data_IF_812868779526
#
_entry.id   IF_812868779526
#
_cell.length_a   1.000
_cell.length_b   1.000
_cell.length_c   1.000
_cell.angle_alpha   90.00
_cell.angle_beta   90.00
_cell.angle_gamma   90.00
#
_symmetry.space_group_name_H-M   'P 1'
#
loop_
_entity.id
_entity.type
_entity.pdbx_description
1 polymer ?
#
# COMPACT_ATOMS: atom_id res chain seq x y z
N UNK A 1 -91.99 -4.84 -26.44
CA UNK A 1 -91.82 -5.45 -27.87
C UNK A 1 -90.73 -5.86 -28.25
N UNK A 2 -90.58 -6.84 -28.66
CA UNK A 2 -89.92 -7.80 -30.16
C UNK A 2 -88.31 -7.30 -29.61
N UNK A 3 -87.48 -8.75 -29.89
CA UNK A 3 -87.04 -10.12 -30.23
C UNK A 3 -86.04 -10.18 -30.09
N UNK A 4 -85.26 -11.53 -29.54
CA UNK A 4 -84.73 -12.50 -29.82
C UNK A 4 -83.75 -12.39 -31.29
N UNK A 5 -82.57 -12.64 -30.56
CA UNK A 5 -81.72 -13.28 -31.58
C UNK A 5 -80.70 -13.94 -30.90
N UNK A 6 -80.20 -14.89 -30.62
CA UNK A 6 -79.23 -15.93 -30.16
C UNK A 6 -78.47 -16.09 -31.77
N UNK A 7 -77.10 -16.17 -31.12
CA UNK A 7 -76.25 -16.62 -31.66
C UNK A 7 -75.10 -17.24 -31.12
N UNK A 8 -74.75 -18.62 -31.60
CA UNK A 8 -73.86 -19.63 -30.75
C UNK A 8 -72.60 -19.46 -31.39
N UNK A 9 -71.82 -19.24 -30.87
CA UNK A 9 -70.14 -19.08 -31.78
C UNK A 9 -69.20 -19.81 -30.25
N UNK A 10 -68.45 -20.95 -31.09
CA UNK A 10 -68.16 -22.58 -30.47
C UNK A 10 -66.25 -21.92 -29.87
N UNK A 11 -66.24 -22.00 -29.03
CA UNK A 11 -64.77 -22.23 -28.13
C UNK A 11 -63.62 -22.14 -29.05
N UNK A 12 -62.22 -21.76 -29.10
CA UNK A 12 -61.06 -22.30 -29.14
C UNK A 12 -60.25 -22.14 -27.83
N UNK A 13 -60.41 -22.88 -27.04
CA UNK A 13 -59.56 -23.08 -26.06
C UNK A 13 -57.89 -22.92 -26.65
N UNK A 14 -57.37 -21.74 -26.72
CA UNK A 14 -55.95 -21.56 -26.68
C UNK A 14 -54.85 -22.24 -25.69
N UNK A 15 -54.41 -23.34 -25.18
CA UNK A 15 -53.35 -23.61 -24.22
C UNK A 15 -52.00 -22.69 -25.15
N UNK A 16 -52.02 -21.71 -24.41
CA UNK A 16 -50.66 -21.37 -24.44
C UNK A 16 -50.05 -22.07 -23.13
N UNK A 17 -48.63 -22.90 -24.00
CA UNK A 17 -47.83 -23.62 -23.39
C UNK A 17 -46.60 -22.29 -23.17
N UNK A 18 -46.71 -21.67 -21.99
CA UNK A 18 -45.83 -21.42 -21.34
C UNK A 18 -44.36 -22.50 -20.98
N UNK A 19 -43.29 -21.95 -22.53
CA UNK A 19 -42.22 -22.23 -22.17
C UNK A 19 -41.79 -21.75 -21.18
N UNK A 20 -41.33 -22.26 -19.67
CA UNK A 20 -40.40 -21.48 -19.04
C UNK A 20 -39.38 -22.02 -19.56
N UNK A 21 -38.31 -20.63 -19.91
CA UNK A 21 -36.70 -20.53 -19.98
C UNK A 21 -36.15 -20.31 -18.94
N UNK A 22 -36.19 -22.07 -18.26
CA UNK A 22 -35.03 -22.03 -17.76
C UNK A 22 -33.39 -21.65 -17.42
N UNK A 23 -33.54 -20.46 -17.81
CA UNK A 23 -31.75 -20.19 -17.65
C UNK A 23 -31.04 -20.75 -17.12
N UNK A 24 -30.44 -21.38 -16.57
CA UNK A 24 -29.10 -22.24 -15.99
C UNK A 24 -28.77 -20.65 -15.22
N UNK A 25 -29.35 -20.74 -13.87
CA UNK A 25 -28.40 -19.13 -12.93
C UNK A 25 -27.08 -19.85 -13.03
N UNK A 26 -26.25 -19.28 -13.54
CA UNK A 26 -24.56 -19.13 -13.28
C UNK A 26 -24.61 -19.09 -11.98
N UNK A 27 -24.51 -20.13 -11.31
CA UNK A 27 -24.21 -19.85 -9.82
C UNK A 27 -22.73 -19.02 -9.44
N UNK A 28 -23.56 -17.71 -9.07
CA UNK A 28 -21.98 -17.30 -8.58
C UNK A 28 -20.82 -18.17 -8.08
N UNK A 29 -19.70 -18.31 -8.94
CA UNK A 29 -18.48 -18.91 -8.23
C UNK A 29 -19.07 -18.42 -6.84
N UNK A 30 -18.44 -19.50 -5.64
CA UNK A 30 -18.92 -19.37 -4.37
C UNK A 30 -17.67 -18.28 -4.22
N UNK A 31 -17.52 -17.68 -3.67
CA UNK A 31 -16.13 -16.82 -3.29
C UNK A 31 -15.48 -17.81 -1.74
N UNK A 32 -14.67 -18.09 -2.42
CA UNK A 32 -13.53 -19.51 -2.03
C UNK A 32 -13.57 -18.40 -0.97
N UNK A 33 -13.68 -19.07 0.55
CA UNK A 33 -13.53 -18.97 1.78
C UNK A 33 -12.12 -19.28 2.38
N UNK A 34 -11.40 -18.08 2.16
CA UNK A 34 -10.21 -18.25 2.49
C UNK A 34 -9.72 -18.31 3.54
N UNK A 35 -10.89 -17.70 4.83
CA UNK A 35 -10.93 -17.50 5.87
C UNK A 35 -10.61 -19.13 7.24
N UNK A 36 -10.93 -19.95 6.39
CA UNK A 36 -11.08 -21.31 6.87
C UNK A 36 -10.69 -22.58 6.12
N UNK A 37 -9.32 -22.41 5.66
CA UNK A 37 -8.57 -23.64 5.26
C UNK A 37 -8.65 -24.84 5.81
N UNK A 38 -8.73 -26.35 5.01
CA UNK A 38 -8.73 -27.33 6.32
C UNK A 38 -7.54 -27.59 6.58
N UNK A 39 -8.31 -27.72 8.62
CA UNK A 39 -7.19 -28.06 9.50
C UNK A 39 -6.43 -29.30 8.73
N UNK A 40 -4.98 -29.02 9.23
CA UNK A 40 -4.01 -30.09 8.73
C UNK A 40 -2.95 -30.63 10.05
N UNK A 41 -3.40 -31.97 10.34
CA UNK A 41 -2.32 -31.97 11.71
C UNK A 41 -1.02 -31.49 11.70
N UNK A 42 -0.33 -31.23 13.02
CA UNK A 42 0.26 -30.31 12.99
C UNK A 42 0.94 -28.48 11.97
N UNK A 43 -0.53 -28.08 11.31
CA UNK A 43 -0.96 -26.86 11.44
C UNK A 43 0.06 -25.97 11.88
N UNK A 44 0.87 -25.19 10.93
CA UNK A 44 1.34 -23.75 11.59
C UNK A 44 0.35 -22.74 10.96
N UNK A 45 0.36 -21.71 12.79
CA UNK A 45 -0.29 -20.73 12.16
C UNK A 45 0.79 -19.42 11.76
N UNK A 46 1.32 -18.76 10.85
CA UNK A 46 1.50 -17.23 10.35
C UNK A 46 0.33 -16.36 10.72
N UNK A 47 1.10 -16.02 12.07
CA UNK A 47 0.47 -14.25 12.05
C UNK A 47 1.69 -12.91 11.31
N UNK A 48 0.09 -12.35 10.86
CA UNK A 48 0.42 -11.51 9.78
C UNK A 48 0.04 -9.98 10.56
N UNK A 49 0.66 -9.36 10.81
CA UNK A 49 -0.04 -7.72 11.65
C UNK A 49 0.34 -6.61 10.17
N UNK A 50 -0.78 -5.31 9.98
CA UNK A 50 -0.51 -4.13 9.56
C UNK A 50 -1.18 -2.94 10.05
N UNK A 51 -1.02 -2.00 9.65
CA UNK A 51 -1.66 -0.53 10.76
C UNK A 51 -2.71 -0.02 9.65
N UNK A 52 -3.12 -0.78 8.62
CA UNK A 52 -4.58 0.09 8.33
C UNK A 52 -5.88 -1.16 8.20
N UNK A 53 -6.73 -0.14 8.92
CA UNK A 53 -7.80 -1.10 9.10
C UNK A 53 -9.08 -0.85 8.12
N UNK A 54 -8.82 -1.52 7.01
CA UNK A 54 -9.58 -1.48 5.80
C UNK A 54 -9.86 -2.95 5.61
N UNK A 55 -10.94 -3.44 5.01
CA UNK A 55 -11.53 -4.94 4.69
C UNK A 55 -10.57 -4.70 3.15
N UNK A 56 -10.71 -3.44 2.34
CA UNK A 56 -10.58 -3.56 0.58
C UNK A 56 -9.22 -2.40 0.41
N UNK A 57 -8.15 -2.58 1.33
CA UNK A 57 -6.96 -2.08 0.87
C UNK A 57 -6.13 -2.51 -0.06
N UNK A 58 -5.38 -1.97 -0.31
CA UNK A 58 -3.75 -2.61 -1.54
C UNK A 58 -3.05 -3.30 -0.03
N UNK A 59 -2.86 -2.95 0.81
CA UNK A 59 -2.28 -3.60 2.13
C UNK A 59 -2.63 -4.88 2.69
N UNK A 60 -4.49 -4.86 2.63
CA UNK A 60 -5.19 -6.24 2.73
C UNK A 60 -4.98 -7.37 1.96
N UNK A 61 -4.81 -6.54 0.48
CA UNK A 61 -4.95 -7.41 -0.46
C UNK A 61 -3.96 -7.84 -1.19
N UNK A 62 -2.63 -7.42 -0.85
CA UNK A 62 -0.95 -8.51 -0.92
C UNK A 62 -1.03 -9.29 0.14
N UNK A 63 -1.60 -9.04 1.77
CA UNK A 63 -1.07 -10.17 2.50
C UNK A 63 -2.41 -10.93 2.64
N UNK A 64 -3.68 -10.55 2.05
CA UNK A 64 -4.15 -12.24 1.56
C UNK A 64 -3.78 -12.97 0.94
N UNK A 65 -3.53 -12.87 -0.30
CA UNK A 65 -2.76 -13.08 -1.32
C UNK A 65 -1.15 -13.89 -0.83
N UNK A 66 -0.47 -12.84 -0.18
CA UNK A 66 0.75 -13.33 0.20
C UNK A 66 0.36 -15.02 1.18
N UNK A 67 -0.66 -14.80 1.86
CA UNK A 67 -1.05 -15.80 3.18
C UNK A 67 -1.61 -17.01 2.50
N UNK A 68 -2.86 -16.93 1.23
CA UNK A 68 -2.93 -17.83 0.29
C UNK A 68 -2.02 -18.73 -0.38
N UNK A 69 -1.41 -17.99 -0.57
CA UNK A 69 -0.18 -18.34 -1.99
C UNK A 69 0.63 -19.80 -0.92
N UNK A 70 0.98 -18.59 0.27
CA UNK A 70 1.64 -19.93 1.13
C UNK A 70 0.83 -21.17 1.71
N UNK A 71 -0.60 -20.75 1.92
CA UNK A 71 -1.44 -22.05 2.43
C UNK A 71 -1.22 -23.07 1.21
N UNK A 72 -1.30 -22.78 -0.48
CA UNK A 72 -1.79 -23.38 -1.32
C UNK A 72 0.12 -24.05 -1.50
N UNK A 73 1.31 -23.02 -1.31
CA UNK A 73 2.74 -23.93 -1.67
C UNK A 73 2.97 -24.78 -0.49
N UNK A 74 2.64 -24.97 0.69
CA UNK A 74 2.93 -25.57 2.00
C UNK A 74 1.50 -26.17 2.10
N UNK A 75 0.69 -27.20 1.23
CA UNK A 75 -0.38 -27.48 1.53
C UNK A 75 -1.04 -27.32 2.81
N UNK A 76 -1.47 -26.51 3.10
CA UNK A 76 -2.00 -25.87 4.13
C UNK A 76 -1.03 -26.01 5.93
N UNK A 77 0.25 -26.43 5.28
CA UNK A 77 0.93 -26.75 6.43
C UNK A 77 1.06 -25.73 7.04
N UNK A 78 1.64 -24.49 6.60
CA UNK A 78 1.34 -22.87 7.20
C UNK A 78 0.09 -22.44 6.55
N UNK A 79 -0.31 -21.72 7.36
CA UNK A 79 -1.97 -20.73 7.06
C UNK A 79 -1.50 -19.47 7.78
N UNK A 80 -1.93 -18.55 7.15
CA UNK A 80 -2.60 -17.32 7.72
C UNK A 80 -3.09 -16.55 8.47
N UNK A 81 -2.77 -15.45 9.24
CA UNK A 81 -3.95 -15.15 10.15
C UNK A 81 -4.09 -13.58 10.41
N UNK A 82 -4.67 -13.09 9.42
CA UNK A 82 -4.44 -11.22 9.11
C UNK A 82 -4.97 -10.70 10.66
N UNK A 83 -4.22 -9.77 10.88
CA UNK A 83 -4.44 -8.50 12.18
C UNK A 83 -4.49 -7.42 11.60
N UNK A 84 -5.48 -6.41 11.17
CA UNK A 84 -5.34 -4.95 9.93
C UNK A 84 -5.72 -4.10 11.80
N UNK A 85 -5.29 -3.11 10.97
CA UNK A 85 -5.79 -1.66 11.67
C UNK A 85 -5.19 -1.93 13.24
N UNK A 86 -3.78 -2.16 13.04
CA UNK A 86 -2.65 -1.92 14.72
C UNK A 86 -3.30 -2.88 15.62
N UNK A 87 -4.15 -4.34 15.28
CA UNK A 87 -4.56 -4.93 16.54
C UNK A 87 -3.48 -5.30 17.58
N UNK A 88 -2.36 -5.86 16.99
CA UNK A 88 -0.62 -5.90 17.23
C UNK A 88 -0.20 -5.10 17.67
N UNK A 89 -0.65 -3.75 17.91
CA UNK A 89 0.19 -2.71 17.91
C UNK A 89 0.45 -1.82 16.28
N UNK A 90 1.38 -0.48 17.04
CA UNK A 90 1.66 0.15 15.97
C UNK A 90 2.82 -0.63 15.06
N UNK A 91 3.23 0.32 13.58
CA UNK A 91 4.45 -0.43 13.07
C UNK A 91 5.27 -0.67 13.42
N UNK A 92 6.44 0.48 14.17
CA UNK A 92 7.28 0.06 15.39
C UNK A 92 7.51 -1.48 15.87
N UNK A 93 6.14 -1.46 16.97
CA UNK A 93 5.77 -2.77 17.82
C UNK A 93 5.54 -3.32 16.81
N UNK A 94 4.82 -3.38 15.89
CA UNK A 94 4.90 -4.84 15.06
C UNK A 94 6.21 -5.42 14.33
N UNK A 95 6.98 -4.21 13.82
CA UNK A 95 8.43 -4.90 13.68
C UNK A 95 9.08 -5.16 14.62
N UNK A 96 9.05 -5.14 15.93
CA UNK A 96 10.39 -5.02 17.19
C UNK A 96 9.46 -6.64 17.39
N UNK A 97 8.06 -7.43 17.11
CA UNK A 97 7.49 -8.58 17.34
C UNK A 97 8.13 -9.31 16.50
N UNK A 98 8.32 -8.68 14.91
CA UNK A 98 8.54 -9.49 13.74
C UNK A 98 10.00 -10.33 14.02
N UNK A 99 11.09 -8.99 14.30
CA UNK A 99 12.57 -9.17 14.87
C UNK A 99 12.69 -10.31 15.72
N UNK A 100 11.37 -10.18 16.83
CA UNK A 100 11.60 -11.22 17.78
C UNK A 100 11.16 -12.79 17.54
N UNK A 101 10.46 -12.87 16.70
CA UNK A 101 9.62 -14.00 16.16
C UNK A 101 8.38 -14.70 16.66
N UNK A 102 7.43 -13.21 17.44
CA UNK A 102 6.55 -13.48 18.29
C UNK A 102 5.14 -12.83 16.85
N UNK A 103 5.88 -12.24 15.95
CA UNK A 103 4.66 -11.87 14.81
C UNK A 103 5.71 -12.46 13.44
N UNK A 104 4.97 -13.51 12.64
CA UNK A 104 5.84 -14.12 11.61
C UNK A 104 5.87 -13.01 10.41
N UNK A 105 4.83 -12.51 10.11
CA UNK A 105 5.05 -11.53 9.17
C UNK A 105 4.54 -10.09 9.33
N UNK A 106 4.82 -8.76 8.99
CA UNK A 106 4.28 -7.61 8.85
C UNK A 106 4.44 -6.60 7.93
N UNK A 107 3.97 -5.90 7.45
CA UNK A 107 3.86 -4.99 6.26
C UNK A 107 3.54 -3.26 6.58
N UNK A 108 4.99 -3.21 7.62
CA UNK A 108 5.50 -1.93 7.40
C UNK A 108 5.73 -0.54 6.24
N UNK A 109 5.47 0.58 6.14
CA UNK A 109 5.51 1.50 5.61
C UNK A 109 7.50 1.71 5.29
N UNK A 110 8.09 1.65 4.40
CA UNK A 110 9.42 1.64 4.35
C UNK A 110 10.54 2.64 5.35
N UNK A 111 9.67 3.88 5.30
CA UNK A 111 10.08 4.80 6.08
C UNK A 111 10.05 4.54 8.04
N UNK A 112 9.57 3.50 7.97
CA UNK A 112 9.08 3.29 9.47
C UNK A 112 10.16 2.47 9.84
N UNK A 113 10.09 1.15 8.93
CA UNK A 113 11.10 0.09 8.96
C UNK A 113 12.67 0.73 9.15
N UNK A 114 12.75 1.44 7.94
CA UNK A 114 14.35 2.19 7.90
C UNK A 114 14.85 3.26 9.17
N UNK A 115 14.01 2.82 10.39
CA UNK A 115 14.27 3.31 11.98
C UNK A 115 15.26 2.18 12.59
N UNK A 116 15.15 1.04 11.91
CA UNK A 116 15.44 -0.20 12.02
C UNK A 116 16.66 -1.18 11.15
N UNK A 117 16.72 -0.51 9.93
CA UNK A 117 16.99 -1.08 8.56
C UNK A 117 17.44 0.32 7.44
N UNK A 118 18.43 0.96 8.20
CA UNK A 118 18.75 2.19 7.64
C UNK A 118 19.05 2.30 6.12
N UNK A 119 19.54 0.87 5.21
CA UNK A 119 19.31 0.81 3.91
C UNK A 119 18.16 1.08 3.00
N UNK A 120 17.50 0.91 3.70
CA UNK A 120 15.59 0.97 3.01
C UNK A 120 15.63 2.72 3.03
N UNK A 121 16.41 4.06 3.13
CA UNK A 121 16.17 5.09 3.45
C UNK A 121 16.82 5.46 1.90
N UNK A 122 17.06 4.26 1.11
CA UNK A 122 17.78 4.84 -0.53
C UNK A 122 16.19 4.89 -1.25
N UNK A 123 14.84 3.98 -0.90
CA UNK A 123 13.81 4.36 -1.20
C UNK A 123 12.75 5.70 -0.86
N UNK A 124 13.59 6.84 0.58
CA UNK A 124 12.99 7.73 0.85
C UNK A 124 13.47 8.58 0.44
N UNK A 125 14.73 8.95 -0.45
CA UNK A 125 15.40 10.24 -1.06
C UNK A 125 14.24 10.84 -1.83
N UNK A 126 13.74 11.90 -1.40
CA UNK A 126 13.30 12.40 -2.68
C UNK A 126 13.25 12.25 -3.98
N UNK A 127 12.09 11.96 -4.75
CA UNK A 127 12.51 12.11 -6.13
C UNK A 127 13.79 10.92 -6.82
N UNK A 128 14.12 9.83 -6.01
CA UNK A 128 15.18 9.00 -6.68
C UNK A 128 14.71 7.94 -8.10
N UNK A 129 13.22 8.16 -7.79
CA UNK A 129 12.59 7.55 -9.33
C UNK A 129 11.08 8.42 -9.61
N UNK A 130 10.54 8.65 -10.82
CA UNK A 130 9.74 9.75 -11.12
C UNK A 130 8.37 8.74 -12.15
N UNK A 131 8.73 7.58 -11.76
CA UNK A 131 7.54 6.99 -12.42
C UNK A 131 7.24 5.52 -11.35
N UNK A 132 6.00 5.29 -11.17
CA UNK A 132 5.91 3.41 -10.66
C UNK A 132 6.80 2.39 -10.93
N UNK A 133 7.08 2.84 -12.61
CA UNK A 133 7.23 1.58 -13.09
C UNK A 133 9.28 1.35 -13.44
N UNK A 134 10.02 2.32 -12.64
CA UNK A 134 11.13 2.94 -12.06
C UNK A 134 11.06 2.46 -10.82
N UNK A 135 10.12 2.57 -9.73
CA UNK A 135 10.12 2.08 -8.62
C UNK A 135 10.03 0.78 -8.34
N UNK A 136 9.50 0.28 -9.38
CA UNK A 136 8.87 -1.43 -9.25
C UNK A 136 10.25 -2.15 -9.96
N UNK A 137 10.92 -1.44 -11.11
CA UNK A 137 12.49 -1.93 -11.39
C UNK A 137 13.58 -1.99 -10.46
N UNK A 138 13.30 -0.77 -9.36
CA UNK A 138 14.50 -0.27 -8.85
C UNK A 138 13.91 -1.92 -7.16
N UNK A 139 13.17 -1.94 -7.03
CA UNK A 139 12.80 -2.45 -6.04
C UNK A 139 13.43 -3.92 -6.54
N UNK A 140 13.37 -4.74 -7.68
CA UNK A 140 13.27 -5.60 -8.29
C UNK A 140 15.04 -6.39 -8.13
N UNK A 141 15.53 -4.99 -9.00
CA UNK A 141 17.10 -4.96 -8.63
C UNK A 141 17.80 -4.65 -8.08
N UNK A 142 17.59 -4.24 -6.47
CA UNK A 142 18.09 -4.02 -5.38
C UNK A 142 17.59 -4.60 -4.17
N UNK A 143 17.07 -5.77 -4.42
CA UNK A 143 16.28 -6.56 -3.28
C UNK A 143 17.15 -7.73 -2.74
N UNK A 144 17.91 -8.03 -4.13
CA UNK A 144 19.18 -8.48 -3.57
C UNK A 144 19.95 -8.21 -2.62
N UNK A 145 20.59 -6.85 -2.51
CA UNK A 145 21.35 -6.56 -2.19
C UNK A 145 20.58 -5.75 -1.01
N UNK A 146 19.77 -5.85 -0.64
CA UNK A 146 18.70 -5.06 0.33
C UNK A 146 18.55 -5.89 1.57
N UNK A 147 18.39 -7.83 0.99
CA UNK A 147 17.53 -8.56 1.47
C UNK A 147 18.67 -9.06 2.91
N UNK A 148 19.87 -9.08 2.73
CA UNK A 148 21.07 -9.64 3.45
C UNK A 148 20.96 -8.55 4.47
N UNK A 149 20.94 -6.65 4.32
CA UNK A 149 21.36 -5.72 4.87
C UNK A 149 20.35 -5.76 5.84
N UNK A 150 18.85 -5.91 5.26
CA UNK A 150 18.08 -5.95 6.23
C UNK A 150 17.94 -7.01 7.42
N UNK A 151 18.41 -7.83 6.95
CA UNK A 151 18.27 -9.08 7.90
C UNK A 151 19.50 -8.79 9.10
N UNK A 152 20.88 -7.79 9.05
CA UNK A 152 21.71 -7.93 9.91
C UNK A 152 20.96 -6.38 10.39
N UNK A 153 20.76 -5.72 9.98
CA UNK A 153 19.99 -4.38 10.37
C UNK A 153 18.94 -4.81 11.34
N UNK A 154 17.97 -5.33 10.84
CA UNK A 154 16.16 -4.87 11.56
C UNK A 154 16.28 -7.24 12.07
N UNK A 155 17.02 -7.55 11.90
CA UNK A 155 16.57 -9.45 11.79
C UNK A 155 15.20 -9.80 11.13
N UNK A 156 14.68 -9.20 10.24
CA UNK A 156 13.84 -9.34 8.97
C UNK A 156 14.19 -9.63 8.00
N UNK A 157 13.37 -9.59 7.14
CA UNK A 157 13.68 -10.49 5.45
C UNK A 157 12.96 -10.20 4.89
N UNK A 158 12.53 -9.16 3.79
CA UNK A 158 12.07 -8.62 2.63
C UNK A 158 11.67 -10.09 1.55
N UNK A 159 10.35 -10.57 1.47
CA UNK A 159 9.69 -11.46 0.54
C UNK A 159 8.88 -10.63 -0.86
N UNK A 160 8.50 -9.38 -0.68
CA UNK A 160 7.84 -8.95 -1.69
C UNK A 160 7.84 -7.37 -1.37
N UNK A 161 7.10 -6.74 -2.11
CA UNK A 161 6.49 -5.53 -2.49
C UNK A 161 5.52 -4.94 -2.28
N UNK A 162 5.08 -4.27 -1.73
CA UNK A 162 3.47 -3.63 -1.96
C UNK A 162 3.85 -1.81 -2.33
N UNK A 163 3.36 -1.24 -3.18
CA UNK A 163 2.94 0.16 -3.27
C UNK A 163 2.07 0.37 -3.60
N UNK A 164 1.52 1.85 -2.52
CA UNK A 164 0.25 2.16 -2.22
C UNK A 164 -0.29 3.11 -3.07
N UNK A 165 1.02 4.00 -3.81
CA UNK A 165 0.93 4.84 -4.86
C UNK A 165 1.93 6.26 -4.49
N UNK A 166 1.47 6.97 -5.49
CA UNK A 166 2.46 8.45 -4.58
C UNK A 166 1.52 9.04 -3.79
N UNK A 167 2.89 9.76 -2.91
CA UNK A 167 1.93 10.27 -1.75
C UNK A 167 1.40 11.86 -1.80
N UNK A 168 0.49 12.08 -1.42
CA UNK A 168 0.04 13.59 -2.43
C UNK A 168 -0.14 14.12 -1.18
N UNK A 169 0.03 15.98 -0.95
CA UNK A 169 -0.84 16.45 -0.04
C UNK A 169 -2.05 16.34 0.12
N UNK A 170 -2.14 16.67 1.32
CA UNK A 170 -3.81 16.68 1.90
C UNK A 170 -3.76 17.23 3.23
N UNK A 171 -4.61 18.35 2.97
CA UNK A 171 -4.68 19.24 4.11
C UNK A 171 -5.69 20.06 4.02
N UNK A 172 -6.24 21.07 4.88
CA UNK A 172 -7.00 22.00 5.25
C UNK A 172 -6.86 23.13 4.92
N UNK A 173 -7.12 24.52 4.06
CA UNK A 173 -6.60 25.22 3.61
C UNK A 173 -7.65 26.25 2.38
N UNK A 174 -7.67 27.07 2.57
CA UNK A 174 -8.77 27.95 1.76
C UNK A 174 -7.66 27.76 0.00
N UNK A 175 -6.90 27.89 0.13
CA UNK A 175 -5.52 28.27 -1.04
C UNK A 175 -4.97 26.69 -1.50
N UNK A 176 -5.06 26.05 -2.63
CA UNK A 176 -4.09 24.79 -3.47
C UNK A 176 -2.44 25.12 -2.81
N UNK A 177 -1.75 24.29 -2.74
CA UNK A 177 0.00 23.93 -2.91
C UNK A 177 0.05 23.86 -3.78
N UNK A 178 0.27 24.76 -4.71
CA UNK A 178 1.29 24.61 -6.32
C UNK A 178 2.78 24.80 -6.21
N UNK A 179 3.51 25.59 -5.30
CA UNK A 179 4.58 25.58 -5.43
C UNK A 179 5.34 25.20 -3.82
N UNK A 180 6.86 25.27 -3.55
CA UNK A 180 7.29 24.91 -2.23
C UNK A 180 6.88 25.94 -1.24
N UNK A 181 7.21 27.20 -1.44
CA UNK A 181 6.61 28.55 -0.63
C UNK A 181 5.22 28.32 -0.22
N UNK A 182 4.06 27.77 -0.47
CA UNK A 182 2.88 27.65 -0.26
C UNK A 182 2.80 26.74 1.35
N UNK A 183 3.81 25.56 1.25
CA UNK A 183 4.33 24.99 2.77
C UNK A 183 4.38 25.96 3.80
N UNK A 184 5.16 27.33 3.76
CA UNK A 184 5.28 27.80 4.51
C UNK A 184 4.26 28.09 6.08
N UNK A 185 3.09 28.51 5.76
CA UNK A 185 2.06 28.71 6.41
C UNK A 185 1.34 27.66 7.18
N UNK A 186 1.32 26.67 6.54
CA UNK A 186 0.72 25.24 6.63
C UNK A 186 1.81 24.03 7.92
N UNK A 187 0.72 24.16 8.75
CA UNK A 187 1.38 23.11 10.03
C UNK A 187 1.22 21.17 9.24
N UNK A 188 2.23 20.68 8.39
CA UNK A 188 2.55 19.82 7.86
C UNK A 188 2.73 18.89 8.82
N UNK A 189 1.76 17.89 8.86
CA UNK A 189 2.45 16.44 9.25
C UNK A 189 3.73 15.46 8.91
N UNK A 190 4.48 15.24 8.82
CA UNK A 190 5.23 14.08 8.42
C UNK A 190 5.52 12.82 8.88
N UNK A 191 6.18 11.53 8.38
CA UNK A 191 6.59 10.85 9.25
C UNK A 191 7.71 10.96 10.15
N UNK A 192 8.31 10.42 11.04
CA UNK A 192 8.98 10.34 11.86
C UNK A 192 10.65 9.60 11.74
N UNK A 193 10.58 10.11 10.26
CA UNK A 193 12.07 10.20 9.41
C UNK A 193 12.84 10.73 8.60
N UNK A 194 14.32 10.87 9.29
CA UNK A 194 14.66 12.52 8.84
C UNK A 194 14.90 12.75 7.42
N UNK A 195 14.99 12.02 6.49
CA UNK A 195 15.09 13.08 5.09
C UNK A 195 13.22 13.25 4.85
N UNK A 196 12.32 12.58 5.05
CA UNK A 196 11.36 12.83 5.04
C UNK A 196 11.09 14.81 5.67
N UNK A 197 11.75 14.58 6.86
CA UNK A 197 11.72 15.48 7.96
C UNK A 197 12.13 17.13 6.80
N UNK A 198 14.14 16.72 6.04
CA UNK A 198 14.21 17.17 5.27
C UNK A 198 14.09 17.83 4.42
N UNK A 199 13.36 16.95 3.64
CA UNK A 199 12.64 17.20 2.12
C UNK A 199 11.69 18.51 2.53
N UNK A 200 10.98 18.12 3.71
CA UNK A 200 9.63 19.37 4.01
C UNK A 200 10.66 20.37 4.15
N UNK A 201 11.38 20.61 4.85
CA UNK A 201 12.50 21.82 5.47
C UNK A 201 12.94 22.45 3.99
N UNK A 202 13.75 21.78 3.15
CA UNK A 202 14.12 22.40 2.00
C UNK A 202 13.35 23.27 1.21
N UNK A 203 11.85 22.69 1.07
CA UNK A 203 10.87 23.30 0.46
C UNK A 203 10.37 24.46 1.38
N UNK A 204 10.91 24.49 2.52
CA UNK A 204 10.54 25.85 3.31
C UNK A 204 9.35 25.38 4.21
N UNK A 205 8.88 24.50 4.45
CA UNK A 205 7.80 23.72 5.16
C UNK A 205 8.30 23.62 6.92
N UNK A 206 7.19 23.74 7.72
CA UNK A 206 8.32 23.60 9.26
C UNK A 206 6.90 22.23 9.43
N UNK A 207 7.69 21.14 9.06
CA UNK A 207 7.00 19.69 9.83
C UNK A 207 7.20 19.41 10.60
N UNK A 208 6.21 18.50 11.41
CA UNK A 208 5.40 18.26 12.54
C UNK A 208 5.72 16.76 12.63
N UNK A 209 6.61 15.96 13.06
CA UNK A 209 6.47 14.75 13.05
C UNK A 209 5.81 13.81 13.83
N UNK A 210 4.85 13.32 13.51
CA UNK A 210 3.95 12.29 13.92
C UNK A 210 3.64 11.16 13.28
N UNK A 211 3.25 10.02 14.72
CA UNK A 211 3.00 8.49 13.96
C UNK A 211 2.13 8.56 13.45
N UNK A 212 1.34 7.62 12.66
CA UNK A 212 0.12 7.24 12.07
C UNK A 212 -1.02 7.68 12.07
N UNK A 213 -0.99 6.65 13.49
CA UNK A 213 -1.87 6.22 14.49
C UNK A 213 -2.66 7.05 14.85
N UNK A 214 -1.58 8.48 15.46
CA UNK A 214 -2.61 9.83 15.73
C UNK A 214 -2.89 10.51 14.79
N UNK A 215 -2.66 10.67 13.75
CA UNK A 215 -2.82 11.75 12.36
C UNK A 215 -4.40 12.19 12.32
N UNK A 216 -5.28 11.41 12.18
CA UNK A 216 -6.94 11.70 12.09
C UNK A 216 -7.12 12.44 14.08
N UNK A 217 -7.25 12.01 14.73
CA UNK A 217 -7.04 12.96 15.84
C UNK A 217 -5.88 14.10 15.56
N UNK A 218 -5.10 14.26 15.66
CA UNK A 218 -4.05 15.43 14.96
C UNK A 218 -4.87 16.40 13.89
N UNK A 219 -5.13 15.83 13.25
CA UNK A 219 -6.26 16.70 11.98
C UNK A 219 -7.68 17.44 12.72
N UNK A 220 -8.02 16.93 13.18
CA UNK A 220 -9.82 16.89 13.97
C UNK A 220 -9.11 17.78 15.04
N UNK A 221 -7.64 18.03 15.69
CA UNK A 221 -7.76 18.99 16.99
C UNK A 221 -7.20 19.69 16.09
N UNK A 222 -6.74 20.56 15.02
CA UNK A 222 -6.10 21.37 14.67
C UNK A 222 -4.74 21.33 14.77
N UNK A 223 -4.28 20.53 15.65
CA UNK A 223 -2.69 19.93 15.79
C UNK A 223 -1.50 20.28 14.28
N UNK A 224 -1.88 19.52 13.29
CA UNK A 224 -1.71 19.79 12.12
C UNK A 224 -2.88 19.78 11.18
N UNK A 225 -2.57 20.40 10.01
CA UNK A 225 -3.08 21.09 9.23
C UNK A 225 -3.43 20.48 7.86
N UNK A 226 -2.51 19.14 7.34
CA UNK A 226 -2.10 18.57 6.67
C UNK A 226 -1.24 17.43 6.68
N UNK A 227 -0.70 16.43 6.14
CA UNK A 227 0.42 15.94 5.61
C UNK A 227 0.63 15.18 4.19
N UNK A 228 1.05 14.21 4.10
CA UNK A 228 1.64 13.34 2.82
C UNK A 228 0.71 12.24 2.77
N UNK A 229 0.44 11.57 1.70
CA UNK A 229 0.43 10.08 1.87
C UNK A 229 -0.57 10.13 0.15
N UNK A 230 -0.64 8.44 0.07
CA UNK A 230 -1.44 7.99 -1.57
C UNK A 230 -3.09 8.29 -0.66
N UNK A 231 -3.82 8.60 -1.61
CA UNK A 231 -5.11 8.94 -1.83
C UNK A 231 -5.76 7.87 -1.34
N UNK A 232 -5.35 6.04 -1.54
CA UNK A 232 -5.96 5.67 -1.17
C UNK A 232 -5.99 5.26 0.67
N UNK A 233 -4.98 5.67 1.81
CA UNK A 233 -4.70 5.48 2.35
C UNK A 233 -5.50 6.74 3.23
N UNK A 234 -4.91 7.89 2.63
CA UNK A 234 -6.28 8.97 2.86
C UNK A 234 -7.99 8.98 2.69
N UNK A 235 -8.10 8.33 1.72
CA UNK A 235 -9.52 8.23 2.02
C UNK A 235 -10.24 6.99 2.46
N UNK A 236 -9.50 5.77 2.86
CA UNK A 236 -9.45 4.70 3.52
C UNK A 236 -9.73 5.41 5.29
N UNK A 237 -8.88 6.02 5.50
CA UNK A 237 -8.60 6.72 6.82
C UNK A 237 -10.12 7.50 7.61
N UNK A 238 -10.92 8.12 6.18
CA UNK A 238 -11.68 9.20 6.39
C UNK A 238 -11.35 10.39 6.69
N UNK A 239 -10.23 10.65 6.00
CA UNK A 239 -9.20 11.84 6.24
C UNK A 239 -9.98 12.99 5.54
N UNK A 240 -11.02 12.81 4.37
CA UNK A 240 -11.50 13.46 4.05
C UNK A 240 -13.15 14.42 4.99
N UNK A 241 -13.26 13.85 5.87
CA UNK A 241 -13.69 14.62 7.23
C UNK A 241 -13.40 15.33 7.80
N UNK A 242 -11.85 15.61 7.80
CA UNK A 242 -11.23 16.89 8.53
C UNK A 242 -10.15 17.27 7.71
N UNK A 243 -10.21 17.42 5.87
CA UNK A 243 -9.54 17.99 5.07
C UNK A 243 -10.50 18.48 4.21
N UNK A 244 -10.06 19.48 3.11
CA UNK A 244 -10.59 20.06 2.18
C UNK A 244 -10.03 20.01 1.04
N UNK A 245 -8.85 19.77 0.98
CA UNK A 245 -7.99 19.81 -0.24
C UNK A 245 -6.77 18.37 -0.65
N UNK A 246 -6.57 18.10 -1.75
CA UNK A 246 -5.32 17.32 -1.94
C UNK A 246 -4.59 17.46 -3.83
N UNK A 247 -3.16 17.76 -3.32
CA UNK A 247 -2.23 18.29 -4.28
C UNK A 247 -1.58 16.98 -4.64
N UNK A 248 -1.50 16.59 -5.91
CA UNK A 248 -0.61 15.64 -6.74
C UNK A 248 0.17 15.76 -7.12
N UNK A 249 1.50 15.31 -6.47
CA UNK A 249 2.79 15.46 -7.03
C UNK A 249 3.79 14.08 -6.71
N UNK A 250 4.91 13.66 -7.14
CA UNK A 250 5.80 13.06 -7.04
C UNK A 250 7.14 12.50 -6.87
N UNK A 251 6.94 13.32 -5.56
CA UNK A 251 8.51 13.04 -4.48
C UNK A 251 8.66 11.78 -4.37
N UNK A 252 7.41 10.79 -4.03
CA UNK A 252 8.33 9.46 -3.67
C UNK A 252 6.82 9.09 -3.92
N UNK A 253 7.20 7.46 -4.24
CA UNK A 253 5.92 6.37 -3.48
C UNK A 253 5.86 6.05 -2.24
N UNK A 254 5.13 5.36 -1.52
CA UNK A 254 4.78 5.35 -0.41
C UNK A 254 4.95 3.47 -0.57
N UNK A 255 5.83 2.67 -0.37
CA UNK A 255 6.57 1.42 -0.59
C UNK A 255 6.49 0.57 1.15
N UNK A 256 5.81 -0.47 0.84
CA UNK A 256 5.70 -1.23 1.49
C UNK A 256 6.50 -2.81 1.68
N UNK A 257 7.10 -3.05 1.97
CA UNK A 257 8.31 -4.52 2.13
C UNK A 257 7.24 -5.47 2.63
N UNK A 258 6.85 -6.41 2.17
CA UNK A 258 6.50 -7.73 3.10
C UNK A 258 7.20 -8.20 3.61
N UNK A 259 7.61 -8.35 5.02
CA UNK A 259 9.06 -8.64 5.80
C UNK A 259 8.34 -10.17 6.91
N UNK A 260 9.49 -10.97 6.45
CA UNK A 260 9.17 -11.88 7.48
C UNK A 260 10.35 -12.12 8.76
N UNK A 261 9.76 -12.70 9.91
CA UNK A 261 10.96 -12.74 10.73
C UNK A 261 11.65 -13.45 10.19
N UNK A 262 13.44 -13.67 10.08
CA UNK A 262 14.31 -14.04 10.04
C UNK A 262 14.39 -15.32 10.56
N UNK A 263 14.29 -15.13 12.16
CA UNK A 263 14.31 -16.42 13.18
C UNK A 263 13.12 -17.32 13.12
N UNK A 264 12.15 -17.19 12.56
CA UNK A 264 11.42 -17.99 12.00
C UNK A 264 11.21 -18.81 10.32
N UNK A 265 11.73 -17.71 9.45
CA UNK A 265 12.04 -18.61 8.12
C UNK A 265 12.89 -19.45 8.10
N UNK A 266 13.89 -19.08 8.97
CA UNK A 266 15.45 -19.86 9.01
C UNK A 266 14.53 -21.26 9.76
N UNK A 267 13.85 -21.15 10.63
CA UNK A 267 13.08 -22.43 11.43
C UNK A 267 12.35 -23.29 10.51
N UNK A 268 12.22 -23.01 9.14
CA UNK A 268 11.47 -23.47 7.91
C UNK A 268 12.16 -24.89 7.19
N UNK A 269 11.47 -25.34 6.70
CA UNK A 269 12.75 -26.28 5.65
C UNK A 269 12.31 -25.27 4.77
N UNK A 270 13.44 -26.59 3.81
CA UNK A 270 13.76 -25.69 2.61
C UNK A 270 12.55 -25.53 1.69
N UNK A 271 11.77 -26.62 1.40
CA UNK A 271 10.42 -26.38 0.57
C UNK A 271 9.53 -25.47 0.89
N UNK A 272 9.37 -25.34 2.65
CA UNK A 272 8.78 -24.23 3.13
C UNK A 272 9.16 -22.48 2.93
N UNK A 273 10.57 -22.61 2.96
CA UNK A 273 11.17 -20.96 2.56
C UNK A 273 11.29 -21.01 1.58
N UNK A 274 11.06 -21.76 -0.02
CA UNK A 274 11.06 -21.79 -1.24
C UNK A 274 9.61 -21.26 -1.65
N UNK A 275 8.41 -21.67 -0.63
CA UNK A 275 6.77 -21.72 -0.72
C UNK A 275 6.75 -19.97 -0.03
N UNK A 276 7.57 -19.99 1.04
CA UNK A 276 7.12 -18.20 1.42
C UNK A 276 7.75 -17.39 0.25
N UNK A 277 9.23 -17.32 0.11
CA UNK A 277 9.97 -16.67 -1.09
C UNK A 277 8.35 -15.86 -2.59
N UNK A 278 8.30 -17.53 -3.01
CA UNK A 278 7.85 -17.71 -4.45
C UNK A 278 6.30 -17.10 -4.44
N UNK A 279 5.38 -17.31 -2.86
CA UNK A 279 4.36 -16.45 -2.40
C UNK A 279 4.39 -14.91 -2.54
N UNK A 280 5.57 -14.62 -1.60
CA UNK A 280 5.85 -12.91 -1.68
C UNK A 280 6.08 -12.26 -3.26
N UNK A 281 6.94 -13.09 -3.71
CA UNK A 281 7.22 -12.85 -5.85
C UNK A 281 5.89 -12.37 -6.41
N UNK A 282 5.22 -13.41 -6.48
CA UNK A 282 3.72 -13.59 -6.74
C UNK A 282 2.44 -12.69 -6.49
N UNK A 283 2.42 -12.11 -5.36
CA UNK A 283 1.95 -11.32 -4.27
C UNK A 283 2.35 -10.21 -4.74
N UNK A 284 3.25 -9.45 -4.56
CA UNK A 284 3.94 -8.56 -5.15
C UNK A 284 3.43 -8.53 -6.79
N UNK A 285 3.76 -9.45 -7.33
CA UNK A 285 2.85 -9.10 -9.22
C UNK A 285 1.63 -8.83 -9.29
N UNK A 286 0.90 -9.46 -8.41
CA UNK A 286 -0.48 -9.33 -8.24
C UNK A 286 -0.79 -8.21 -7.75
N UNK A 287 0.01 -7.65 -6.57
CA UNK A 287 -0.56 -5.76 -6.47
C UNK A 287 -0.31 -4.28 -6.97
N UNK A 288 0.55 -5.34 -8.04
CA UNK A 288 1.39 -4.13 -9.32
C UNK A 288 0.70 -3.67 -9.94
N UNK A 289 -0.09 -5.24 -10.69
CA UNK A 289 -1.56 -4.78 -11.59
C UNK A 289 -2.66 -4.48 -10.78
N UNK A 290 -2.93 -4.95 -9.53
CA UNK A 290 -4.40 -4.50 -8.84
C UNK A 290 -4.17 -2.77 -8.32
N UNK A 291 -3.19 -2.28 -7.80
CA UNK A 291 -3.27 -0.91 -7.09
C UNK A 291 -3.61 -0.07 -8.31
N UNK A 292 -3.14 0.51 -9.37
CA UNK A 292 -3.42 1.23 -10.07
C UNK A 292 -4.71 1.23 -10.86
N UNK A 293 -5.85 0.51 -10.59
CA UNK A 293 -7.02 0.39 -10.53
C UNK A 293 -8.34 0.38 -9.41
N UNK A 294 -7.63 0.59 -8.21
CA UNK A 294 -7.68 0.76 -6.84
C UNK A 294 -7.50 2.56 -6.61
N UNK A 295 -6.78 2.61 -6.89
CA UNK A 295 -6.20 3.69 -7.31
C UNK A 295 -7.04 4.93 -7.53
N UNK A 296 -7.14 4.76 -9.11
CA UNK A 296 -7.89 5.41 -10.05
C UNK A 296 -9.57 5.77 -9.34
N UNK A 297 -9.92 4.70 -8.42
CA UNK A 297 -11.24 4.48 -7.51
C UNK A 297 -11.36 5.65 -6.71
N UNK A 298 -10.18 5.50 -5.75
CA UNK A 298 -9.93 6.30 -4.80
C UNK A 298 -9.90 7.92 -4.86
N UNK A 299 -9.44 8.42 -6.25
CA UNK A 299 -9.48 9.72 -6.75
C UNK A 299 -10.95 9.86 -7.27
N UNK A 300 -11.54 9.42 -7.67
CA UNK A 300 -12.92 9.29 -7.84
C UNK A 300 -13.88 9.92 -6.58
N UNK A 301 -13.93 8.85 -5.42
CA UNK A 301 -14.04 9.12 -4.46
C UNK A 301 -13.60 10.68 -3.52
N UNK A 302 -12.62 10.69 -3.59
CA UNK A 302 -11.88 12.29 -3.02
C UNK A 302 -12.82 13.47 -3.68
N UNK A 303 -12.91 13.33 -4.92
CA UNK A 303 -13.79 14.10 -5.55
C UNK A 303 -15.23 14.11 -5.05
N UNK A 304 -15.95 12.96 -5.45
CA UNK A 304 -17.56 13.16 -4.57
C UNK A 304 -17.71 12.80 -3.78
N UNK A 305 -16.94 13.44 -2.42
CA UNK A 305 -16.65 13.97 -1.28
C UNK A 305 -16.55 14.99 -0.80
N UNK A 306 -15.96 15.76 -2.29
CA UNK A 306 -16.08 17.33 -2.29
C UNK A 306 -14.37 17.74 -1.76
N UNK A 307 -13.73 16.87 -1.63
CA UNK A 307 -12.08 17.17 -1.84
C UNK A 307 -11.39 18.49 -2.83
N UNK A 308 -11.30 18.98 -2.71
CA UNK A 308 -10.75 19.71 -4.03
C UNK A 308 -9.42 19.30 -4.46
N UNK A 309 -9.32 18.70 -5.99
CA UNK A 309 -8.14 18.11 -6.57
C UNK A 309 -7.23 18.89 -7.17
N UNK A 310 -5.83 19.32 -6.94
CA UNK A 310 -5.12 20.23 -7.88
C UNK A 310 -3.55 18.98 -8.05
N UNK A 311 -3.24 19.38 -8.82
CA UNK A 311 -1.90 19.03 -9.15
C UNK A 311 -0.77 19.83 -9.98
N UNK A 312 0.51 19.56 -9.32
CA UNK A 312 1.80 20.44 -9.68
C UNK A 312 2.17 20.02 -10.50
N UNK A 313 1.99 20.43 -12.48
CA UNK A 313 2.21 19.87 -13.06
C UNK A 313 3.80 20.38 -13.17
N UNK A 314 4.58 21.35 -12.72
CA UNK A 314 5.86 22.01 -13.05
C UNK A 314 6.67 21.40 -11.35
N UNK A 315 7.02 20.38 -11.42
CA UNK A 315 7.66 19.89 -10.13
C UNK A 315 9.49 20.35 -9.92
N UNK A 316 9.90 21.26 -11.39
CA UNK A 316 10.84 21.67 -11.37
C UNK A 316 11.80 22.18 -9.94
N UNK A 317 11.25 23.10 -9.12
CA UNK A 317 12.34 23.77 -8.01
C UNK A 317 11.81 22.94 -6.98
N UNK A 318 10.77 21.76 -6.81
CA UNK A 318 10.60 20.61 -6.01
C UNK A 318 11.58 19.78 -5.93
N UNK A 319 11.89 19.69 -7.44
CA UNK A 319 13.18 18.50 -7.83
C UNK A 319 14.21 18.90 -7.07
N UNK A 320 14.78 20.17 -7.70
CA UNK A 320 16.12 21.08 -7.28
C UNK A 320 16.32 20.62 -5.61
N UNK A 321 15.23 21.37 -4.74
CA UNK A 321 15.30 21.61 -3.62
C UNK A 321 15.51 20.74 -2.70
N UNK A 322 14.68 19.35 -3.10
CA UNK A 322 14.50 18.14 -2.48
C UNK A 322 15.79 17.00 -2.64
N UNK A 323 16.78 17.22 -4.12
CA UNK A 323 17.73 16.79 -4.69
C UNK A 323 18.63 17.13 -3.31
N UNK A 324 18.84 18.87 -3.48
CA UNK A 324 19.70 19.20 -2.80
C UNK A 324 20.48 18.91 -1.30
N UNK A 325 19.03 18.44 -0.75
CA UNK A 325 19.88 17.89 1.41
C UNK A 325 20.02 16.26 0.23
N UNK A 326 20.59 15.33 -0.38
CA UNK A 326 21.05 14.17 -0.52
C UNK A 326 22.16 13.85 0.29
N UNK A 327 22.93 14.98 0.04
CA UNK A 327 24.63 14.62 -0.04
C UNK A 327 24.91 14.22 2.10
N UNK A 328 23.64 15.00 2.54
CA UNK A 328 23.89 15.20 4.27
C UNK A 328 23.43 14.12 4.95
N UNK A 329 22.58 13.35 3.81
CA UNK A 329 21.76 11.97 4.32
C UNK A 329 22.05 10.98 4.07
N UNK A 330 23.06 10.84 2.80
CA UNK A 330 23.87 9.29 2.70
C UNK A 330 24.50 8.28 4.09
N UNK A 331 24.82 9.22 5.07
CA UNK A 331 25.34 8.24 6.17
C UNK A 331 23.51 7.97 6.93
N UNK A 332 22.54 8.86 6.72
CA UNK A 332 21.75 7.89 7.30
C UNK A 332 20.50 6.51 6.32
N UNK A 333 21.50 6.67 5.34
CA UNK A 333 21.67 5.29 4.42
C UNK A 333 22.31 4.08 5.23
N UNK A 334 22.84 4.34 5.59
CA UNK A 334 24.91 3.59 6.05
C UNK A 334 25.88 4.03 5.77
N UNK A 335 26.84 3.44 6.27
CA UNK A 335 28.43 3.50 5.56
C UNK A 335 28.40 3.91 4.41
N UNK A 336 28.06 3.19 3.42
CA UNK A 336 28.44 3.07 2.40
C UNK A 336 26.89 3.92 1.55
N UNK A 337 26.36 4.60 1.95
CA UNK A 337 24.89 5.16 1.64
C UNK A 337 24.90 6.03 0.30
N UNK A 338 26.16 6.64 -0.03
CA UNK A 338 26.25 7.45 -1.24
C UNK A 338 26.19 6.08 -2.42
N UNK A 339 26.78 5.62 -1.79
CA UNK A 339 27.61 4.18 -3.08
C UNK A 339 25.92 3.86 -3.44
N UNK A 340 25.42 2.87 -2.32
CA UNK A 340 23.85 2.32 -2.72
C UNK A 340 22.94 3.07 -3.41
N UNK A 341 22.98 5.05 -3.41
CA UNK A 341 22.24 5.39 -3.51
C UNK A 341 22.57 6.08 -5.01
N UNK A 342 23.89 5.96 -5.59
CA UNK A 342 24.66 5.66 -6.77
C UNK A 342 24.51 5.19 -7.82
N UNK A 343 24.01 3.58 -6.86
CA UNK A 343 23.67 2.19 -7.35
C UNK A 343 22.31 2.33 -7.78
N UNK A 344 21.53 2.54 -6.72
CA UNK A 344 19.76 2.93 -7.21
C UNK A 344 19.86 4.05 -8.57
N UNK A 345 20.41 4.88 -8.93
CA UNK A 345 20.25 5.89 -9.36
C UNK A 345 20.69 4.81 -10.95
N UNK A 346 21.80 3.93 -10.89
CA UNK A 346 22.26 3.51 -12.16
C UNK A 346 21.22 2.22 -12.55
N UNK A 347 20.99 1.47 -11.87
CA UNK A 347 19.65 1.04 -12.18
C UNK A 347 18.34 1.72 -12.93
N UNK A 348 18.04 2.95 -12.30
CA UNK A 348 16.98 3.93 -13.00
C UNK A 348 17.51 4.20 -14.12
N UNK A 349 18.42 4.49 -14.42
CA UNK A 349 19.10 5.03 -15.33
C UNK A 349 19.08 4.09 -16.83
N UNK A 350 19.27 3.00 -16.08
CA UNK A 350 19.74 1.55 -17.19
C UNK A 350 18.58 1.35 -17.22
N UNK A 351 17.12 1.22 -16.74
CA UNK A 351 15.67 1.13 -17.46
C UNK A 351 15.53 2.11 -18.24
N UNK A 352 15.64 3.28 -17.80
CA UNK A 352 15.21 4.64 -19.03
C UNK A 352 15.41 4.37 -20.27
N UNK A 353 16.92 3.73 -20.52
CA UNK A 353 17.91 3.74 -21.81
C UNK A 353 17.33 2.43 -22.47
N UNK A 354 16.67 1.63 -21.92
CA UNK A 354 16.12 0.30 -22.39
C UNK A 354 14.47 0.42 -22.92
N UNK A 355 13.95 1.62 -22.56
CA UNK A 355 12.17 2.14 -22.86
C UNK A 355 12.44 3.05 -24.49
#
# INVERSE_FOLDING_TARGET
>A
MKRLARTLLTGAAGVALALAVVSPALAEPNPIDYTSPPEVDGQQVMKIGHSVNMEWSSHTAILKRFAELVAIYTRNEIVGEIYPGAQLGGEPEMVQQTRQGVLQVTLPATNNLAALAPSLNVFILPYIATSTAEVNHLQDELTPTLVPRVIEEAGVRIVGWENSGWRAFFYKADEPIERPEDLADLKMRVPPNPIMIASYKAWGGNPTPLAWSELYNALQQGVVEGGDNPVTDVMGMKFDEVINRMTKFHYTILTHPIVVSERWFQGLSEDHKAAVLRAGEEATAYIRWWQPIDEAKWWAQAEEAGVEITEITDESEWIEKARAIWPDYYKDIGDDGEALANEALAIIEEFKRQQ
#
